data_IF_040633229816
#
_entry.id   IF_040633229816
#
_cell.length_a   1.000
_cell.length_b   1.000
_cell.length_c   1.000
_cell.angle_alpha   90.00
_cell.angle_beta   90.00
_cell.angle_gamma   90.00
#
_symmetry.space_group_name_H-M   'P 1'
#
loop_
_entity.id
_entity.type
_entity.pdbx_description
1 polymer ?
#
# COMPACT_ATOMS: atom_id res chain seq x y z
N UNK A 1 -7.25 17.23 2.15
CA UNK A 1 -7.63 16.53 0.51
C UNK A 1 -8.63 15.85 1.23
N UNK A 2 -9.61 16.21 0.29
CA UNK A 2 -11.23 15.54 0.49
C UNK A 2 -10.60 13.96 0.27
N UNK A 3 -11.35 12.89 1.00
CA UNK A 3 -10.92 10.96 0.39
C UNK A 3 -11.92 10.94 -0.81
N UNK A 4 -13.06 11.28 -0.77
CA UNK A 4 -14.09 11.08 -1.84
C UNK A 4 -13.88 9.79 -3.05
N UNK A 5 -11.93 10.34 -3.49
CA UNK A 5 -11.79 9.17 -4.47
C UNK A 5 -11.04 8.92 -3.97
N UNK A 6 -10.54 8.71 -3.28
CA UNK A 6 -9.08 7.70 -2.31
C UNK A 6 -9.30 6.50 -2.32
N UNK A 7 -7.85 5.61 -3.29
CA UNK A 7 -8.44 4.20 -2.71
C UNK A 7 -6.81 3.64 -2.06
N UNK A 8 -7.06 3.07 -1.04
CA UNK A 8 -5.88 3.02 0.02
C UNK A 8 -5.59 1.40 -0.60
N UNK A 9 -4.54 1.02 -1.35
CA UNK A 9 -4.13 -0.38 -1.58
C UNK A 9 -3.07 -1.15 -0.95
N UNK A 10 -3.80 -2.25 -0.05
CA UNK A 10 -2.55 -2.36 1.11
C UNK A 10 -2.50 -4.15 0.73
N UNK A 11 -1.22 -4.76 0.91
CA UNK A 11 -0.89 -6.10 1.28
C UNK A 11 -2.01 -6.91 2.46
N UNK A 12 -1.93 -8.17 2.80
CA UNK A 12 -2.18 -8.85 3.22
C UNK A 12 -1.40 -8.99 4.90
N UNK A 13 -0.56 -8.42 5.19
CA UNK A 13 0.34 -8.56 6.31
C UNK A 13 -0.12 -8.72 7.42
N UNK A 14 0.27 -8.99 8.09
CA UNK A 14 -0.70 -9.22 9.71
C UNK A 14 -0.50 -7.76 10.27
N UNK A 15 -0.19 -6.75 10.21
CA UNK A 15 0.25 -5.57 10.72
C UNK A 15 -1.46 -4.40 9.94
N UNK A 16 -2.11 -5.30 8.71
CA UNK A 16 -2.86 -4.81 8.40
C UNK A 16 -4.65 -5.33 8.44
N UNK A 17 -4.60 -5.89 9.71
CA UNK A 17 -5.59 -6.73 10.05
C UNK A 17 -6.69 -6.09 10.52
N UNK A 18 -6.59 -5.43 11.41
CA UNK A 18 -7.71 -3.76 11.45
C UNK A 18 -7.80 -3.08 10.50
N UNK A 19 -7.28 -2.91 8.99
CA UNK A 19 -7.77 -2.33 8.44
C UNK A 19 -9.03 -2.20 7.51
N UNK A 20 -9.87 -3.10 8.49
CA UNK A 20 -11.69 -3.13 7.23
C UNK A 20 -12.51 -2.14 8.31
N UNK A 21 -11.95 -2.62 9.57
CA UNK A 21 -12.58 -2.15 11.04
C UNK A 21 -12.24 -0.35 11.02
N UNK A 22 -11.02 -0.11 10.55
CA UNK A 22 -11.03 1.22 10.53
C UNK A 22 -11.80 2.00 9.99
N UNK A 23 -11.91 1.75 8.25
CA UNK A 23 -12.08 2.17 7.12
C UNK A 23 -14.02 2.45 7.36
N UNK A 24 -14.18 1.05 8.39
CA UNK A 24 -15.95 1.45 8.76
C UNK A 24 -15.68 2.81 9.73
N UNK A 25 -14.80 3.34 9.95
CA UNK A 25 -15.27 4.68 10.92
C UNK A 25 -15.25 5.79 10.28
N UNK A 26 -16.12 6.75 10.99
CA UNK A 26 -17.01 8.13 10.88
C UNK A 26 -15.96 9.26 9.38
N UNK A 27 -14.58 9.00 10.52
CA UNK A 27 -13.30 10.00 9.75
C UNK A 27 -13.06 9.32 8.30
N UNK A 28 -13.32 7.86 7.70
CA UNK A 28 -12.61 7.56 7.18
C UNK A 28 -13.81 7.23 5.72
N UNK A 29 -15.11 7.12 6.14
CA UNK A 29 -16.04 6.61 5.87
C UNK A 29 -16.17 7.07 3.50
N UNK A 30 -15.58 8.29 3.33
CA UNK A 30 -15.36 8.37 2.40
C UNK A 30 -14.16 7.93 1.41
N UNK A 31 -12.83 6.75 1.82
CA UNK A 31 -11.87 6.35 1.23
C UNK A 31 -12.30 4.70 1.19
N UNK A 32 -11.59 4.69 0.05
CA UNK A 32 -11.99 2.68 -0.08
C UNK A 32 -10.89 2.02 0.38
N UNK A 33 -10.97 0.99 0.85
CA UNK A 33 -9.55 0.29 1.06
C UNK A 33 -9.73 -1.34 0.39
N UNK A 34 -8.78 -1.32 -0.40
CA UNK A 34 -8.36 -2.13 -1.70
C UNK A 34 -7.71 -3.10 -0.86
N UNK A 35 -7.52 -4.67 -0.23
CA UNK A 35 -6.65 -5.63 0.31
C UNK A 35 -6.40 -6.45 -0.77
N UNK A 36 -4.95 -6.81 -1.40
CA UNK A 36 -4.64 -7.56 -1.92
C UNK A 36 -4.56 -8.94 -1.30
N UNK A 37 -4.78 -10.00 -1.86
CA UNK A 37 -4.48 -11.34 -2.44
C UNK A 37 -3.19 -11.88 -1.68
N UNK A 38 -2.69 -12.68 -0.73
CA UNK A 38 -1.75 -13.30 -0.49
C UNK A 38 -0.81 -13.36 -1.40
N UNK A 39 0.77 -13.20 -1.55
CA UNK A 39 1.63 -13.63 -2.30
C UNK A 39 0.98 -12.87 -3.84
N UNK A 40 0.79 -11.79 -3.99
CA UNK A 40 0.37 -10.71 -5.02
C UNK A 40 1.28 -9.50 -5.05
N UNK A 41 2.42 -9.36 -4.61
CA UNK A 41 3.58 -8.25 -4.68
C UNK A 41 3.42 -7.30 -6.46
N UNK A 42 3.21 -8.03 -7.54
CA UNK A 42 2.69 -7.63 -8.56
C UNK A 42 1.72 -6.93 -9.01
N UNK A 43 0.49 -6.31 -8.35
CA UNK A 43 -0.43 -6.24 -8.27
C UNK A 43 -0.40 -4.79 -6.81
N UNK A 44 0.91 -4.79 -6.05
CA UNK A 44 1.21 -4.02 -4.93
C UNK A 44 2.09 -2.55 -5.48
N UNK A 45 1.77 -2.05 -6.22
CA UNK A 45 2.18 -0.71 -6.59
C UNK A 45 3.78 -0.14 -6.04
N UNK A 46 3.32 0.24 -4.78
CA UNK A 46 4.83 0.36 -4.12
C UNK A 46 5.77 -0.52 -3.99
N UNK A 47 5.65 -1.76 -4.45
CA UNK A 47 7.03 -2.66 -5.10
C UNK A 47 7.79 -1.72 -6.61
N UNK A 48 7.14 -1.27 -7.02
CA UNK A 48 7.51 -0.69 -8.33
C UNK A 48 8.69 0.26 -8.20
N UNK A 49 7.77 0.66 -6.72
CA UNK A 49 9.24 2.29 -6.37
C UNK A 49 9.91 1.72 -5.00
N UNK A 50 9.57 0.81 -4.67
CA UNK A 50 11.04 -0.25 -4.38
C UNK A 50 11.78 -0.83 -5.06
N UNK A 51 11.28 -1.13 -6.08
CA UNK A 51 12.39 -1.52 -7.07
C UNK A 51 13.24 -0.54 -7.89
N UNK A 52 12.84 0.62 -8.08
CA UNK A 52 13.40 1.80 -8.46
C UNK A 52 14.51 1.90 -7.55
N UNK A 53 14.12 2.76 -6.28
CA UNK A 53 14.93 2.85 -4.73
C UNK A 53 16.04 1.95 -4.88
N UNK A 54 15.73 0.56 -4.77
CA UNK A 54 16.48 -0.45 -4.46
C UNK A 54 17.86 -0.66 -5.49
N UNK A 55 17.07 -0.40 -6.67
CA UNK A 55 18.31 -0.10 -8.05
C UNK A 55 19.34 1.38 -8.16
N UNK A 56 18.64 2.16 -7.31
CA UNK A 56 19.34 3.46 -6.80
C UNK A 56 20.53 3.29 -5.95
N UNK A 57 20.12 2.61 -4.70
CA UNK A 57 20.76 2.67 -3.74
C UNK A 57 22.06 1.60 -4.06
N UNK A 58 21.92 -0.09 -4.58
CA UNK A 58 22.77 -0.22 -5.06
C UNK A 58 23.61 0.05 -6.02
N UNK A 59 23.56 1.34 -7.12
CA UNK A 59 24.41 2.15 -7.79
C UNK A 59 25.30 3.10 -6.86
N UNK A 60 24.65 3.32 -5.67
CA UNK A 60 25.38 4.19 -4.88
C UNK A 60 26.28 3.73 -4.19
N UNK A 61 25.91 2.44 -3.18
CA UNK A 61 27.05 1.60 -2.82
C UNK A 61 27.96 1.30 -3.71
N UNK A 62 27.88 0.40 -4.77
CA UNK A 62 28.80 0.63 -5.97
C UNK A 62 29.73 1.21 -6.70
N UNK A 63 29.68 2.23 -6.33
CA UNK A 63 30.89 3.30 -6.00
C UNK A 63 32.02 3.18 -4.69
#
# INVERSE_FOLDING_TARGET
MPLEDAVVVLDNAPCHIDADDIFDEEEFDDAEVLKLESYSPMLNHIEDVFSVYKSAAKRFLAR
#
